data_IF_291362262460
#
_entry.id   IF_291362262460
#
_cell.length_a   1.000
_cell.length_b   1.000
_cell.length_c   1.000
_cell.angle_alpha   90.00
_cell.angle_beta   90.00
_cell.angle_gamma   90.00
#
_symmetry.space_group_name_H-M   'P 1'
#
loop_
_entity.id
_entity.type
_entity.pdbx_description
1 polymer ?
#
# COMPACT_ATOMS: atom_id res chain seq x y z
N UNK A 1 -4.17 8.76 7.08
CA UNK A 1 -5.07 8.71 5.51
C UNK A 1 -4.86 9.97 5.30
N UNK A 2 -4.62 10.55 4.18
CA UNK A 2 -4.78 11.74 3.56
C UNK A 2 -6.24 11.99 3.25
N UNK A 3 -5.98 13.25 2.55
CA UNK A 3 -7.71 13.29 1.91
C UNK A 3 -8.01 12.34 0.40
N UNK A 4 -7.12 12.30 -0.22
CA UNK A 4 -7.77 11.53 -1.53
C UNK A 4 -8.15 10.11 -0.76
N UNK A 5 -7.40 9.14 -0.01
CA UNK A 5 -7.66 7.88 0.34
C UNK A 5 -8.83 7.93 1.29
N UNK A 6 -8.95 9.06 1.93
CA UNK A 6 -10.38 9.43 2.24
C UNK A 6 -11.47 9.59 1.42
N UNK A 7 -11.61 10.65 0.55
CA UNK A 7 -12.88 10.53 -0.43
C UNK A 7 -12.86 9.33 -1.23
N UNK A 8 -11.97 8.70 -1.71
CA UNK A 8 -12.06 7.23 -2.19
C UNK A 8 -12.50 6.23 -1.55
N UNK A 9 -11.99 5.95 -0.50
CA UNK A 9 -12.59 4.85 0.79
C UNK A 9 -14.21 4.92 0.65
N UNK A 10 -14.60 6.36 0.92
CA UNK A 10 -15.72 7.21 0.74
C UNK A 10 -16.58 6.63 -0.31
N UNK A 11 -16.35 6.98 -1.18
CA UNK A 11 -16.93 6.75 -2.95
C UNK A 11 -17.30 4.99 -2.54
N UNK A 12 -15.95 4.00 -2.73
CA UNK A 12 -16.19 2.71 -2.26
C UNK A 12 -17.39 2.25 -1.68
N UNK A 13 -17.51 2.77 -0.12
CA UNK A 13 -18.35 2.78 0.30
C UNK A 13 -19.92 2.79 -0.17
N UNK A 14 -20.26 4.54 -0.32
CA UNK A 14 -20.67 5.25 -1.33
C UNK A 14 -21.70 3.62 -2.56
N UNK A 15 -21.10 2.89 -3.04
CA UNK A 15 -21.15 2.18 -4.00
C UNK A 15 -20.98 0.57 -3.87
N UNK A 16 -20.67 0.70 -2.19
CA UNK A 16 -20.89 -0.80 -1.65
C UNK A 16 -20.02 -1.91 -1.88
N UNK A 17 -18.79 -1.41 -2.30
CA UNK A 17 -17.73 -1.99 -2.57
C UNK A 17 -17.09 -2.14 -1.18
N UNK A 18 -16.55 -3.22 -1.00
CA UNK A 18 -15.89 -3.63 0.32
C UNK A 18 -14.38 -3.58 -0.28
N UNK A 19 -13.46 -3.43 1.05
CA UNK A 19 -11.94 -3.13 0.34
C UNK A 19 -10.97 -4.31 1.50
N UNK A 20 -10.17 -4.87 1.12
CA UNK A 20 -8.94 -4.82 2.30
C UNK A 20 -8.05 -3.25 2.88
N UNK A 21 -7.24 -3.44 4.09
CA UNK A 21 -6.23 -2.31 4.04
C UNK A 21 -4.86 -2.82 5.37
N UNK A 22 -4.10 -2.51 4.46
CA UNK A 22 -2.93 -2.86 5.66
C UNK A 22 -2.10 -1.76 6.04
N UNK A 23 -1.80 -1.18 7.28
CA UNK A 23 -0.21 -0.22 7.46
C UNK A 23 0.80 -0.71 7.57
N UNK A 24 1.82 0.02 7.55
CA UNK A 24 3.13 -0.65 8.35
C UNK A 24 4.07 0.18 8.01
N UNK A 25 5.41 0.84 8.56
CA UNK A 25 6.41 1.10 7.97
C UNK A 25 7.24 0.64 6.83
N UNK A 26 7.63 1.12 5.84
CA UNK A 26 8.40 0.98 4.51
C UNK A 26 9.84 0.68 5.10
N UNK A 27 10.20 0.95 6.18
CA UNK A 27 11.51 0.72 6.85
C UNK A 27 11.32 -1.25 7.60
N UNK A 28 10.29 -1.32 7.99
CA UNK A 28 10.12 -2.89 8.65
C UNK A 28 10.80 -4.29 7.68
N UNK A 29 11.51 -5.12 8.19
CA UNK A 29 12.21 -5.96 6.86
C UNK A 29 11.51 -6.23 5.88
N UNK A 30 11.84 -6.83 5.08
CA UNK A 30 11.22 -7.18 4.03
C UNK A 30 10.51 -8.17 4.34
N UNK A 31 10.56 -9.64 4.88
CA UNK A 31 9.80 -10.91 5.22
C UNK A 31 8.73 -10.13 5.81
N UNK A 32 8.58 -9.37 6.90
CA UNK A 32 7.71 -8.60 7.75
C UNK A 32 6.93 -7.87 7.01
N UNK A 33 6.95 -6.96 5.63
CA UNK A 33 6.22 -6.41 4.64
C UNK A 33 5.52 -7.36 3.88
N UNK A 34 6.24 -8.43 3.16
CA UNK A 34 5.64 -9.36 2.68
C UNK A 34 4.25 -10.57 3.42
N UNK A 35 4.71 -10.31 4.40
CA UNK A 35 3.64 -11.24 5.94
C UNK A 35 2.50 -10.52 6.33
N UNK A 36 2.31 -9.14 6.25
CA UNK A 36 1.43 -8.68 6.03
C UNK A 36 0.55 -8.34 4.93
N UNK A 37 1.41 -8.26 4.01
CA UNK A 37 0.62 -7.91 2.59
C UNK A 37 -0.10 -9.40 2.08
N UNK A 38 0.78 -10.51 2.35
CA UNK A 38 0.05 -11.88 2.19
C UNK A 38 -1.41 -11.82 3.17
N UNK A 39 -1.32 -11.46 4.09
CA UNK A 39 -2.70 -11.53 5.02
C UNK A 39 -3.81 -10.81 4.41
N UNK A 40 -2.98 -9.57 4.22
CA UNK A 40 -4.17 -8.65 3.61
C UNK A 40 -4.85 -9.40 2.42
N UNK A 41 -4.19 -10.14 1.25
CA UNK A 41 -4.54 -10.60 -0.29
C UNK A 41 -5.10 -12.14 0.37
N UNK A 42 -4.93 -12.74 1.37
CA UNK A 42 -5.72 -13.89 1.77
C UNK A 42 -7.27 -13.39 2.13
N UNK A 43 -7.18 -12.51 3.03
CA UNK A 43 -8.81 -11.99 2.99
C UNK A 43 -9.86 -12.01 2.08
N UNK A 44 -8.93 -11.93 0.67
CA UNK A 44 -9.96 -12.15 -0.75
C UNK A 44 -10.57 -11.24 -1.24
N UNK A 45 -10.13 -9.70 -0.94
CA UNK A 45 -10.89 -8.60 -1.52
C UNK A 45 -10.37 -8.73 -2.92
N UNK A 46 -11.36 -7.98 -3.57
CA UNK A 46 -10.82 -7.23 -5.22
C UNK A 46 -10.24 -6.32 -4.75
N UNK A 47 -10.59 -5.55 -3.78
CA UNK A 47 -9.77 -4.02 -3.75
C UNK A 47 -8.81 -3.95 -2.47
N UNK A 48 -7.43 -3.52 -2.54
CA UNK A 48 -6.86 -3.87 -1.72
C UNK A 48 -5.63 -2.43 -1.11
N UNK A 49 -5.72 -1.82 -0.17
CA UNK A 49 -4.79 -0.73 0.01
C UNK A 49 -3.66 -0.96 0.99
N UNK A 50 -2.52 -1.12 0.60
CA UNK A 50 -1.04 -0.89 1.21
C UNK A 50 -0.69 0.05 1.25
N UNK A 51 -0.91 0.67 3.08
CA UNK A 51 -0.47 2.18 3.35
C UNK A 51 0.81 2.10 4.36
N UNK A 52 1.89 2.79 3.22
CA UNK A 52 3.25 2.76 4.36
C UNK A 52 3.11 4.41 5.10
N UNK A 53 3.93 3.88 6.37
CA UNK A 53 3.57 4.87 7.44
C UNK A 53 4.20 5.92 6.95
N UNK A 54 3.78 7.16 7.09
CA UNK A 54 4.35 8.45 7.14
C UNK A 54 5.77 8.44 7.23
N UNK A 55 7.10 9.36 6.96
CA UNK A 55 8.02 9.44 7.06
C UNK A 55 9.27 8.36 7.41
N UNK A 56 8.46 6.90 6.78
CA UNK A 56 9.61 6.16 6.55
C UNK A 56 9.59 5.57 5.59
N UNK A 57 9.12 6.49 4.34
CA UNK A 57 9.23 6.05 2.97
C UNK A 57 10.41 7.13 2.38
N UNK A 58 10.51 8.13 2.78
CA UNK A 58 11.71 8.78 2.21
C UNK A 58 12.56 8.95 3.28
N UNK A 59 13.76 8.04 2.77
CA UNK A 59 14.98 8.30 3.64
C UNK A 59 15.54 10.07 3.79
N UNK A 60 16.28 9.99 5.72
CA UNK A 60 16.07 11.20 6.09
C UNK A 60 16.97 11.79 5.54
N UNK A 61 18.26 11.83 4.92
CA UNK A 61 18.94 12.85 4.39
C UNK A 61 17.92 13.12 3.00
N UNK A 62 16.87 13.10 2.68
CA UNK A 62 16.27 13.24 1.40
C UNK A 62 14.80 13.82 1.54
N UNK A 63 14.52 14.27 2.52
CA UNK A 63 13.27 14.41 3.59
C UNK A 63 13.11 15.89 2.67
N UNK A 64 13.84 16.68 2.31
CA UNK A 64 13.61 18.05 1.77
C UNK A 64 12.98 17.97 0.43
N UNK A 65 13.26 17.18 -0.24
CA UNK A 65 13.01 16.63 -1.91
C UNK A 65 11.43 16.54 -1.69
N UNK A 66 10.66 17.97 -1.66
CA UNK A 66 8.89 17.99 -1.92
C UNK A 66 8.59 16.96 -3.07
N UNK A 67 9.28 16.18 -3.94
CA UNK A 67 8.83 14.79 -4.60
C UNK A 67 8.87 13.14 -4.09
N UNK A 68 10.26 13.68 -2.88
CA UNK A 68 10.78 12.07 -2.87
C UNK A 68 9.35 11.23 -2.17
N UNK A 69 8.17 12.04 -1.30
CA UNK A 69 7.09 10.75 -0.59
C UNK A 69 6.74 10.47 -1.65
N UNK A 70 6.16 10.97 -3.03
CA UNK A 70 5.87 9.72 -4.18
C UNK A 70 6.60 9.09 -4.54
N UNK A 71 7.64 9.33 -5.22
CA UNK A 71 8.38 8.75 -5.73
C UNK A 71 9.34 7.02 -4.91
N UNK A 72 9.38 7.66 -3.61
CA UNK A 72 10.22 6.45 -2.70
C UNK A 72 8.92 5.53 -2.71
N UNK A 73 7.44 5.89 -2.66
CA UNK A 73 6.10 4.95 -2.22
C UNK A 73 6.17 3.90 -3.69
N UNK A 74 6.74 4.54 -4.80
CA UNK A 74 6.84 3.23 -5.94
C UNK A 74 7.43 2.94 -5.67
N UNK A 75 9.05 2.98 -5.49
CA UNK A 75 9.79 1.89 -5.25
C UNK A 75 9.61 0.65 -4.16
N UNK A 76 9.28 1.33 -3.16
CA UNK A 76 8.90 -0.08 -1.63
C UNK A 76 7.66 -1.11 -2.54
N UNK A 77 6.18 -0.29 -2.91
CA UNK A 77 5.64 -0.80 -3.59
C UNK A 77 5.91 -2.19 -4.56
N UNK A 78 6.82 -1.66 -5.57
CA UNK A 78 7.23 -2.61 -6.77
C UNK A 78 8.45 -4.41 -6.11
N UNK A 79 8.92 -3.38 -4.59
CA UNK A 79 9.54 -4.56 -3.89
C UNK A 79 8.66 -5.51 -3.24
N UNK A 80 7.65 -5.33 -3.21
CA UNK A 80 6.58 -6.35 -2.53
C UNK A 80 6.75 -7.69 -3.08
N UNK A 81 6.95 -8.39 -3.51
CA UNK A 81 6.61 -9.77 -4.40
C UNK A 81 5.34 -10.36 -4.03
N UNK A 82 4.22 -9.97 -2.98
CA UNK A 82 3.02 -10.85 -2.97
C UNK A 82 1.99 -10.12 -4.02
N UNK A 83 2.76 -8.16 -3.98
CA UNK A 83 1.60 -7.39 -4.46
C UNK A 83 1.82 -7.79 -5.94
N UNK A 84 3.11 -7.74 -6.78
CA UNK A 84 2.92 -8.51 -8.36
C UNK A 84 2.29 -9.61 -8.49
N UNK A 85 2.64 -10.82 -7.46
CA UNK A 85 1.91 -11.89 -7.93
C UNK A 85 0.12 -11.62 -7.71
N UNK A 86 -0.16 -11.24 -7.01
CA UNK A 86 -1.54 -10.66 -6.84
C UNK A 86 -2.16 -10.42 -8.19
N UNK A 87 -1.09 -9.51 -8.75
CA UNK A 87 -1.70 -8.85 -9.85
C UNK A 87 -1.42 -9.62 -11.05
N UNK A 88 -0.64 -10.32 -10.93
CA UNK A 88 -0.87 -11.44 -12.45
C UNK A 88 -1.44 -12.68 -12.29
N UNK A 89 -2.34 -12.59 -11.34
CA UNK A 89 -3.68 -13.75 -10.84
C UNK A 89 -4.86 -13.25 -11.08
N UNK A 90 -5.19 -11.77 -11.35
CA UNK A 90 -6.29 -11.29 -11.42
C UNK A 90 -6.62 -11.95 -13.57
N UNK A 91 -8.04 -11.74 -13.48
CA UNK A 91 -8.45 -12.32 -14.58
C UNK A 91 -9.70 -10.94 -14.96
N UNK A 92 -10.22 -10.99 -16.29
CA UNK A 92 -11.10 -10.08 -16.77
C UNK A 92 -12.19 -10.92 -16.61
#
# INVERSE_FOLDING_TARGET
>A
MNKGMKELGRMLSENGAVYGETEFSAQLPQAQQEEKVRQLIAEGFAINFVRLTPQTVVPENKRSWKGGGHMYSFDYAYKLKSVRDWLFMQQK
#
